data_IF_147316389327
#
_entry.id   IF_147316389327
#
_cell.length_a   1.000
_cell.length_b   1.000
_cell.length_c   1.000
_cell.angle_alpha   90.00
_cell.angle_beta   90.00
_cell.angle_gamma   90.00
#
_symmetry.space_group_name_H-M   'P 1'
#
loop_
_entity.id
_entity.type
_entity.pdbx_description
1 polymer ?
#
# COMPACT_ATOMS: atom_id res chain seq x y z
N UNK A 1 -43.80 -40.54 40.21
CA UNK A 1 -43.37 -40.40 39.13
C UNK A 1 -43.22 -38.44 39.09
N UNK A 2 -42.50 -37.90 39.11
CA UNK A 2 -42.54 -36.21 39.00
C UNK A 2 -42.16 -36.07 37.98
N UNK A 3 -43.49 -35.49 37.18
CA UNK A 3 -42.95 -35.03 35.94
C UNK A 3 -43.17 -33.80 35.94
N UNK A 4 -42.09 -33.03 36.22
CA UNK A 4 -41.65 -31.53 36.59
C UNK A 4 -41.67 -31.18 34.50
N UNK A 5 -43.06 -30.76 34.34
CA UNK A 5 -43.54 -29.81 33.47
C UNK A 5 -42.93 -28.84 33.48
N UNK A 6 -41.77 -28.34 33.08
CA UNK A 6 -41.32 -26.94 32.78
C UNK A 6 -42.61 -25.91 32.35
N UNK A 7 -42.97 -25.12 33.06
CA UNK A 7 -43.74 -24.31 32.66
C UNK A 7 -43.46 -23.56 31.28
N UNK A 8 -44.85 -22.84 30.59
CA UNK A 8 -44.67 -22.78 28.95
C UNK A 8 -43.90 -21.30 29.21
N UNK A 9 -43.59 -20.34 30.57
CA UNK A 9 -43.16 -19.25 30.65
C UNK A 9 -41.50 -19.44 30.42
N UNK A 10 -41.48 -20.77 31.34
CA UNK A 10 -39.60 -21.00 31.61
C UNK A 10 -39.05 -21.37 30.57
N UNK A 11 -39.65 -22.25 29.38
CA UNK A 11 -39.71 -22.41 28.27
C UNK A 11 -39.29 -20.80 27.49
N UNK A 12 -40.08 -19.95 27.95
CA UNK A 12 -40.07 -18.53 26.60
C UNK A 12 -38.90 -17.83 27.40
N UNK A 13 -38.47 -17.80 28.58
CA UNK A 13 -37.91 -17.32 29.22
C UNK A 13 -36.17 -17.33 28.50
N UNK A 14 -36.33 -19.19 28.60
CA UNK A 14 -35.05 -19.42 28.45
C UNK A 14 -34.65 -19.35 26.57
N UNK A 15 -35.64 -19.33 26.04
CA UNK A 15 -35.52 -19.25 24.21
C UNK A 15 -35.12 -18.01 24.64
N UNK A 16 -35.73 -16.59 24.83
CA UNK A 16 -35.46 -15.26 25.25
C UNK A 16 -33.80 -15.13 25.16
N UNK A 17 -33.67 -15.33 26.39
CA UNK A 17 -31.89 -15.63 26.70
C UNK A 17 -31.14 -16.14 25.79
N UNK A 18 -31.66 -16.98 25.15
CA UNK A 18 -30.90 -17.65 24.43
C UNK A 18 -30.89 -17.09 23.15
N UNK A 19 -31.76 -16.77 22.39
CA UNK A 19 -31.52 -15.70 20.98
C UNK A 19 -31.07 -14.21 21.25
N UNK A 20 -30.99 -13.67 22.37
CA UNK A 20 -30.23 -12.48 22.87
C UNK A 20 -28.83 -12.45 22.82
N UNK A 21 -28.48 -14.09 23.69
CA UNK A 21 -27.44 -14.27 23.77
C UNK A 21 -26.42 -14.91 22.51
N UNK A 22 -27.14 -15.27 21.05
CA UNK A 22 -26.70 -15.62 20.34
C UNK A 22 -26.71 -14.12 19.21
N UNK A 23 -27.36 -12.92 19.32
CA UNK A 23 -27.33 -12.17 18.30
C UNK A 23 -26.58 -11.64 19.27
N UNK A 24 -26.18 -11.22 20.37
CA UNK A 24 -24.96 -10.50 21.54
C UNK A 24 -23.56 -11.04 20.80
N UNK A 25 -23.48 -12.48 20.69
CA UNK A 25 -22.60 -12.73 20.57
C UNK A 25 -22.15 -12.80 18.77
N UNK A 26 -23.24 -12.62 17.98
CA UNK A 26 -23.07 -12.83 16.84
C UNK A 26 -22.81 -11.41 16.37
N UNK A 27 -23.62 -9.93 16.89
CA UNK A 27 -23.01 -8.72 17.10
C UNK A 27 -21.36 -8.44 17.52
N UNK A 28 -21.18 -9.04 18.43
CA UNK A 28 -19.33 -8.63 19.02
C UNK A 28 -18.50 -9.72 18.04
N UNK A 29 -18.68 -10.83 17.75
CA UNK A 29 -18.07 -11.84 16.90
C UNK A 29 -18.15 -11.06 15.49
N UNK A 30 -19.23 -10.38 14.92
CA UNK A 30 -18.91 -10.07 13.24
C UNK A 30 -18.27 -8.93 13.49
N UNK A 31 -18.56 -8.08 14.64
CA UNK A 31 -17.84 -6.92 14.83
C UNK A 31 -16.39 -6.65 15.14
N UNK A 32 -15.88 -8.13 15.14
CA UNK A 32 -13.68 -8.47 15.73
C UNK A 32 -13.52 -9.05 14.75
N UNK A 33 -14.49 -10.22 13.91
CA UNK A 33 -14.22 -11.15 13.04
C UNK A 33 -13.84 -10.95 11.70
N UNK A 34 -14.43 -9.20 11.20
CA UNK A 34 -14.29 -8.88 10.04
C UNK A 34 -12.57 -8.01 10.26
N UNK A 35 -11.22 -8.89 10.47
CA UNK A 35 -10.38 -9.26 10.09
C UNK A 35 -10.38 -8.64 8.19
N UNK A 36 -9.39 -7.75 8.18
CA UNK A 36 -9.27 -7.00 6.83
C UNK A 36 -9.07 -7.62 6.12
N UNK A 37 -10.12 -8.57 5.40
CA UNK A 37 -9.89 -9.49 4.39
C UNK A 37 -8.73 -9.08 3.15
N UNK A 38 -7.38 -8.91 3.47
CA UNK A 38 -6.35 -8.48 2.15
C UNK A 38 -6.74 -9.33 1.20
N UNK A 39 -6.89 -9.14 -0.38
CA UNK A 39 -7.65 -9.39 -1.49
C UNK A 39 -6.21 -10.65 -1.87
N UNK A 40 -6.03 -11.55 -2.22
CA UNK A 40 -5.29 -12.80 -2.83
C UNK A 40 -4.17 -11.69 -3.80
N UNK A 41 -4.58 -10.51 -4.40
CA UNK A 41 -3.96 -9.97 -5.03
C UNK A 41 -3.16 -9.12 -4.69
N UNK A 42 -3.30 -8.63 -3.82
CA UNK A 42 -2.85 -7.69 -2.13
C UNK A 42 -1.84 -8.46 -2.05
N UNK A 43 -2.02 -9.90 -1.35
CA UNK A 43 -1.25 -10.60 -0.93
C UNK A 43 -0.02 -10.67 -1.72
N UNK A 44 -0.34 -11.19 -2.87
CA UNK A 44 0.90 -11.88 -4.20
C UNK A 44 1.63 -10.67 -4.32
N UNK A 45 1.40 -9.24 -4.98
CA UNK A 45 1.61 -8.14 -4.91
C UNK A 45 2.92 -7.64 -3.85
N UNK A 46 2.18 -7.73 -2.39
CA UNK A 46 3.07 -6.77 -1.67
C UNK A 46 4.26 -7.37 -1.22
N UNK A 47 4.86 -8.08 -1.60
CA UNK A 47 6.60 -8.92 -2.16
C UNK A 47 6.93 -8.05 -3.13
N UNK A 48 6.44 -8.01 -3.78
CA UNK A 48 6.76 -7.38 -5.28
C UNK A 48 6.80 -5.65 -4.86
N UNK A 49 5.97 -4.86 -4.52
CA UNK A 49 5.93 -3.67 -4.27
C UNK A 49 7.09 -2.89 -3.02
N UNK A 50 7.71 -3.98 -2.65
CA UNK A 50 8.33 -4.41 -1.78
C UNK A 50 9.81 -4.21 -2.03
N UNK A 51 9.76 -5.38 -3.16
CA UNK A 51 11.25 -5.33 -3.68
C UNK A 51 11.68 -4.22 -4.50
N UNK A 52 10.31 -3.51 -5.53
CA UNK A 52 10.52 -2.54 -5.86
C UNK A 52 11.09 -1.03 -5.37
N UNK A 53 10.04 -0.68 -3.96
CA UNK A 53 10.41 0.31 -3.09
C UNK A 53 12.06 0.18 -2.66
N UNK A 54 12.41 -1.14 -2.13
CA UNK A 54 13.61 -1.13 -1.75
C UNK A 54 14.95 -1.20 -2.58
N UNK A 55 14.66 -1.46 -4.11
CA UNK A 55 15.62 -1.31 -4.92
C UNK A 55 15.72 0.24 -5.51
N UNK A 56 14.70 0.82 -5.45
CA UNK A 56 14.55 2.39 -5.91
C UNK A 56 15.71 3.09 -4.69
N UNK A 57 15.16 2.69 -3.53
CA UNK A 57 16.06 3.49 -3.13
C UNK A 57 17.40 3.05 -2.28
N UNK A 58 17.89 1.69 -2.89
CA UNK A 58 19.19 0.98 -2.68
C UNK A 58 20.01 1.70 -4.16
N UNK A 59 19.47 1.89 -5.03
CA UNK A 59 20.04 1.61 -6.05
C UNK A 59 20.12 3.64 -6.70
N UNK A 60 19.33 4.65 -6.09
CA UNK A 60 19.20 6.32 -6.33
C UNK A 60 19.71 6.68 -4.97
N UNK A 61 19.97 6.01 -3.59
CA UNK A 61 20.53 6.45 -2.32
C UNK A 61 21.69 7.35 -3.05
N UNK A 62 22.22 8.25 -2.18
CA UNK A 62 23.39 9.16 -2.28
C UNK A 62 24.53 8.01 -1.18
N UNK A 63 25.77 7.66 -1.65
CA UNK A 63 26.17 6.76 -0.83
C UNK A 63 26.51 7.45 0.11
N UNK A 64 27.09 6.65 1.54
CA UNK A 64 27.06 6.47 2.59
C UNK A 64 26.02 7.13 3.68
N UNK A 65 24.68 7.68 2.93
CA UNK A 65 23.96 8.33 3.66
C UNK A 65 22.47 7.30 4.00
N UNK A 66 21.45 6.98 4.71
CA UNK A 66 20.15 6.61 4.58
C UNK A 66 19.27 7.04 4.09
N UNK A 67 18.09 6.69 3.19
CA UNK A 67 17.17 7.60 2.83
C UNK A 67 17.69 9.07 2.12
N UNK A 68 18.36 9.04 1.82
CA UNK A 68 18.56 10.24 1.08
C UNK A 68 18.97 9.92 -0.14
N UNK A 69 17.93 10.02 -1.50
CA UNK A 69 17.68 9.77 -2.97
C UNK A 69 18.29 10.46 -3.71
N UNK A 70 19.30 10.65 -4.88
CA UNK A 70 19.23 11.11 -5.91
C UNK A 70 18.58 11.97 -7.04
N UNK A 71 17.92 12.94 -6.81
CA UNK A 71 16.79 13.49 -7.11
C UNK A 71 17.18 14.00 -8.71
N UNK A 72 17.08 14.96 -8.69
CA UNK A 72 17.40 15.61 -10.08
C UNK A 72 18.81 15.95 -10.70
N UNK A 73 20.13 14.55 -10.57
CA UNK A 73 21.03 14.33 -11.34
C UNK A 73 21.50 13.02 -11.76
N UNK A 74 22.69 13.26 -12.66
CA UNK A 74 23.06 11.96 -13.34
C UNK A 74 22.59 10.88 -12.41
N UNK A 75 21.99 9.69 -13.19
CA UNK A 75 21.50 8.62 -12.12
C UNK A 75 20.83 8.49 -11.25
N UNK A 76 19.82 9.90 -11.15
CA UNK A 76 19.07 10.01 -10.31
C UNK A 76 17.63 9.66 -10.28
N UNK A 77 16.78 9.63 -9.07
CA UNK A 77 15.49 8.65 -9.96
C UNK A 77 14.75 9.30 -10.73
N UNK A 78 14.68 10.55 -10.76
CA UNK A 78 14.13 11.37 -11.36
C UNK A 78 14.09 10.93 -13.28
N UNK A 79 15.67 11.41 -13.21
CA UNK A 79 16.66 10.91 -14.95
C UNK A 79 15.86 9.59 -14.94
N UNK A 80 16.27 8.56 -14.60
CA UNK A 80 15.80 7.24 -14.34
C UNK A 80 14.45 6.71 -14.71
N UNK A 81 13.65 7.13 -14.17
CA UNK A 81 12.25 6.73 -13.89
C UNK A 81 11.49 7.69 -15.46
N UNK A 82 11.77 9.13 -15.66
CA UNK A 82 11.36 9.50 -16.89
C UNK A 82 12.07 9.08 -18.08
N UNK A 83 13.03 8.58 -18.33
CA UNK A 83 13.58 7.77 -19.47
C UNK A 83 12.82 6.07 -19.94
N UNK A 84 12.71 5.89 -18.48
CA UNK A 84 11.86 4.58 -18.81
C UNK A 84 10.63 4.43 -19.58
N UNK A 85 10.21 3.53 -19.61
CA UNK A 85 8.62 3.42 -20.54
C UNK A 85 7.93 3.89 -19.83
N UNK A 86 6.27 4.28 -20.01
CA UNK A 86 5.39 4.11 -19.47
C UNK A 86 4.46 3.35 -18.59
N UNK A 87 5.43 2.14 -18.39
CA UNK A 87 5.03 0.77 -18.04
C UNK A 87 6.16 0.52 -16.61
N UNK A 88 7.62 1.60 -16.74
CA UNK A 88 8.69 0.67 -15.95
C UNK A 88 9.06 -0.28 -16.38
N UNK A 89 9.25 -0.92 -17.37
CA UNK A 89 10.20 -2.14 -17.61
C UNK A 89 11.59 -2.59 -17.67
N UNK A 90 11.69 -1.39 -17.18
CA UNK A 90 13.67 -0.91 -17.04
C UNK A 90 13.98 -1.04 -15.87
N UNK A 91 12.41 -0.73 -14.74
CA UNK A 91 12.70 -0.64 -13.37
C UNK A 91 12.65 -1.71 -12.93
N UNK A 92 10.76 -2.43 -13.44
CA UNK A 92 11.01 -3.94 -13.40
C UNK A 92 11.83 -5.19 -13.74
N UNK A 93 12.44 -4.94 -14.64
CA UNK A 93 13.49 -5.88 -15.27
C UNK A 93 14.94 -6.00 -14.07
N UNK A 94 15.54 -4.36 -13.59
CA UNK A 94 16.35 -4.05 -12.88
C UNK A 94 16.03 -4.42 -11.59
N UNK A 95 15.02 -4.61 -11.02
CA UNK A 95 14.46 -4.73 -9.56
C UNK A 95 14.24 -6.09 -10.02
N UNK A 96 14.25 -7.63 -10.69
CA UNK A 96 14.03 -8.56 -10.37
C UNK A 96 12.66 -9.34 -10.31
N UNK A 97 11.80 -7.99 -11.06
CA UNK A 97 10.29 -7.96 -10.73
C UNK A 97 9.68 -9.07 -12.05
N UNK A 98 9.83 -8.95 -12.79
CA UNK A 98 9.89 -10.33 -13.89
C UNK A 98 10.20 -11.59 -13.66
N UNK A 99 10.61 -11.78 -12.49
CA UNK A 99 11.35 -13.13 -12.32
C UNK A 99 10.38 -13.95 -11.47
N UNK A 100 9.47 -13.86 -10.99
CA UNK A 100 8.28 -14.41 -9.91
C UNK A 100 7.19 -15.44 -10.58
N UNK A 101 7.57 -17.02 -10.80
CA UNK A 101 6.71 -17.94 -10.87
C UNK A 101 6.17 -18.15 -11.83
N UNK A 102 6.09 -19.53 -12.26
CA UNK A 102 5.64 -19.88 -13.93
C UNK A 102 4.13 -19.84 -14.08
N UNK A 103 3.11 -18.57 -13.88
CA UNK A 103 2.25 -17.75 -14.15
C UNK A 103 2.86 -16.60 -14.69
N UNK A 104 3.18 -16.20 -15.61
CA UNK A 104 3.35 -14.32 -16.30
C UNK A 104 2.98 -13.35 -16.01
N UNK A 105 2.49 -13.47 -14.54
CA UNK A 105 1.83 -11.77 -14.67
C UNK A 105 3.10 -11.13 -14.05
N UNK A 106 2.83 -10.25 -15.36
CA UNK A 106 3.95 -8.11 -15.66
C UNK A 106 3.41 -8.03 -14.71
N UNK A 107 3.58 -7.38 -13.36
CA UNK A 107 3.09 -6.41 -12.62
C UNK A 107 3.08 -4.98 -12.97
N UNK A 108 1.87 -4.26 -12.97
CA UNK A 108 2.18 -2.96 -12.60
C UNK A 108 2.32 -2.04 -11.93
N UNK A 109 3.73 -1.38 -12.59
CA UNK A 109 3.85 -0.78 -11.10
C UNK A 109 3.97 0.77 -11.24
N UNK A 110 3.62 1.59 -10.14
CA UNK A 110 3.42 2.80 -10.10
C UNK A 110 4.13 3.27 -9.10
N UNK A 111 5.29 4.38 -9.62
CA UNK A 111 6.03 4.89 -8.21
C UNK A 111 5.79 6.39 -8.36
N UNK A 112 5.14 6.90 -6.84
CA UNK A 112 4.88 8.42 -6.43
C UNK A 112 5.56 9.13 -5.27
N UNK A 113 6.26 10.01 -5.48
CA UNK A 113 6.66 10.83 -4.25
C UNK A 113 5.69 11.91 -4.11
N UNK A 114 5.68 11.86 -2.48
CA UNK A 114 4.47 12.59 -2.19
C UNK A 114 4.97 13.07 -1.20
N UNK A 115 4.58 14.33 -0.80
CA UNK A 115 5.24 15.59 0.80
C UNK A 115 4.67 14.72 1.77
N UNK A 116 5.31 14.39 3.05
CA UNK A 116 4.57 14.17 4.15
C UNK A 116 3.70 14.59 4.35
N UNK A 117 3.97 16.69 4.11
CA UNK A 117 2.55 17.73 4.47
C UNK A 117 1.55 17.41 4.48
N UNK A 118 1.57 16.79 2.62
CA UNK A 118 0.55 16.65 2.41
C UNK A 118 -0.54 15.82 2.91
N UNK A 119 0.23 14.41 3.36
CA UNK A 119 -0.42 13.12 4.21
C UNK A 119 -1.53 13.62 5.70
N UNK A 120 -0.50 14.66 6.44
CA UNK A 120 -1.52 15.27 7.08
C UNK A 120 -3.06 16.06 7.19
N UNK A 121 -2.73 16.62 5.58
CA UNK A 121 -4.34 17.24 5.67
C UNK A 121 -5.32 15.96 4.68
N UNK A 122 -4.59 14.71 4.53
CA UNK A 122 -5.74 13.62 4.30
C UNK A 122 -5.32 13.12 2.83
N UNK A 123 -4.34 14.42 2.07
CA UNK A 123 -4.32 14.07 0.72
C UNK A 123 -2.94 13.21 0.61
N UNK A 124 -3.01 12.21 -0.78
CA UNK A 124 -2.05 11.75 -1.52
C UNK A 124 -1.17 12.56 -2.69
N UNK A 125 -1.30 13.70 -2.67
CA UNK A 125 -1.11 14.51 -3.61
C UNK A 125 0.72 13.84 -4.13
N UNK A 126 0.71 14.00 -5.39
CA UNK A 126 2.02 13.77 -5.57
C UNK A 126 3.25 15.16 -5.33
N UNK A 127 3.87 15.39 -4.60
CA UNK A 127 5.16 15.80 -4.69
C UNK A 127 5.12 16.33 -6.09
N UNK A 128 5.28 18.29 -6.12
CA UNK A 128 5.15 18.88 -7.35
C UNK A 128 6.92 19.60 -7.81
N UNK A 129 7.22 19.36 -8.50
CA UNK A 129 8.80 19.70 -8.93
C UNK A 129 8.61 21.31 -8.93
N UNK A 130 9.76 22.17 -9.11
CA UNK A 130 10.42 23.62 -9.53
C UNK A 130 9.56 23.83 -10.66
N UNK A 131 9.30 23.25 -12.19
CA UNK A 131 8.81 23.20 -13.10
C UNK A 131 7.54 22.54 -13.09
N UNK A 132 6.47 22.63 -12.08
CA UNK A 132 5.06 22.25 -12.18
C UNK A 132 4.72 20.97 -12.69
N UNK A 133 5.49 20.43 -12.99
CA UNK A 133 5.70 18.16 -12.91
C UNK A 133 5.20 17.67 -12.07
N UNK A 134 4.59 16.90 -11.82
CA UNK A 134 4.40 15.66 -10.56
C UNK A 134 5.11 14.75 -10.45
N UNK A 135 5.29 14.38 -9.48
CA UNK A 135 6.46 13.35 -9.33
C UNK A 135 5.83 11.48 -9.04
N UNK A 136 5.04 11.71 -10.20
CA UNK A 136 4.56 10.23 -10.12
C UNK A 136 5.03 9.52 -11.74
N UNK A 137 5.37 7.95 -11.21
CA UNK A 137 5.37 7.25 -13.08
C UNK A 137 5.32 6.48 -13.24
N UNK A 138 4.92 5.61 -14.11
CA UNK A 138 4.28 4.38 -14.25
C UNK A 138 2.33 4.50 -14.49
N UNK A 139 1.98 3.69 -14.45
CA UNK A 139 0.20 3.45 -15.15
C UNK A 139 -0.39 4.34 -14.29
N UNK A 140 -1.64 5.38 -14.12
CA UNK A 140 -2.31 5.34 -13.00
C UNK A 140 -3.30 4.33 -12.22
N UNK A 141 -3.35 4.87 -10.80
CA UNK A 141 -3.73 3.64 -9.66
C UNK A 141 -5.39 4.13 -9.71
N UNK A 142 -6.02 5.70 -10.14
CA UNK A 142 -7.20 5.80 -9.15
C UNK A 142 -8.37 5.08 -9.59
N UNK A 143 -8.41 4.18 -10.21
CA UNK A 143 -9.32 2.94 -10.89
C UNK A 143 -9.26 1.83 -10.55
N UNK A 144 -8.11 1.77 -9.41
CA UNK A 144 -7.95 0.17 -9.19
C UNK A 144 -7.96 -0.40 -8.08
N UNK A 145 -8.70 -1.52 -7.65
CA UNK A 145 -9.22 -1.95 -6.60
C UNK A 145 -7.73 -3.39 -6.23
N UNK A 146 -7.62 -3.45 -4.93
CA UNK A 146 -6.50 -5.21 -4.96
C UNK A 146 -4.82 -4.21 -5.39
N UNK A 147 -4.60 -2.92 -4.87
CA UNK A 147 -3.05 -2.58 -4.88
C UNK A 147 -2.45 -2.57 -3.59
N UNK A 148 -1.18 -3.85 -4.18
CA UNK A 148 -0.03 -3.62 -3.28
C UNK A 148 0.61 -2.24 -2.97
N UNK A 149 1.03 -1.52 -2.47
CA UNK A 149 1.52 -0.40 -1.27
C UNK A 149 2.65 -0.81 -0.44
N UNK A 150 3.98 -0.31 -0.74
CA UNK A 150 4.93 0.03 -0.16
C UNK A 150 5.31 1.63 0.20
N UNK A 151 5.61 2.33 1.48
CA UNK A 151 6.02 3.23 1.36
C UNK A 151 7.26 3.24 2.01
N UNK A 152 8.25 4.17 1.46
CA UNK A 152 9.32 4.41 2.00
C UNK A 152 9.61 6.25 2.37
N UNK A 153 10.28 6.35 3.97
CA UNK A 153 10.69 7.93 4.01
C UNK A 153 11.75 8.10 3.51
N UNK A 154 11.85 9.08 2.50
CA UNK A 154 13.15 9.27 1.98
C UNK A 154 13.38 11.24 2.27
N UNK A 155 14.69 11.47 1.84
CA UNK A 155 15.34 13.10 1.31
C UNK A 155 15.36 13.14 -0.10
N UNK A 156 15.39 14.39 -0.24
CA UNK A 156 15.57 14.33 -2.01
C UNK A 156 16.87 14.90 -2.25
N UNK A 157 17.69 14.72 -2.90
CA UNK A 157 19.12 16.38 -3.06
C UNK A 157 18.60 17.11 -3.56
N UNK A 158 18.84 18.41 -3.52
CA UNK A 158 18.55 19.14 -4.17
C UNK A 158 16.93 19.51 -4.20
N UNK A 159 16.48 19.53 -3.03
CA UNK A 159 15.20 19.65 -2.90
C UNK A 159 14.61 21.09 -2.60
N UNK A 160 14.29 21.46 -3.28
CA UNK A 160 13.86 23.60 -3.36
C UNK A 160 12.20 23.75 -2.74
N UNK A 161 11.62 22.27 -2.31
CA UNK A 161 10.10 22.81 -1.68
C UNK A 161 9.32 21.42 -1.82
N UNK A 162 9.75 20.40 -2.77
CA UNK A 162 9.10 19.09 -3.15
C UNK A 162 8.59 18.16 -2.23
N UNK A 163 9.46 18.61 -0.66
CA UNK A 163 9.02 17.77 0.73
C UNK A 163 9.54 18.24 2.16
N UNK A 164 8.75 18.43 2.40
CA UNK A 164 9.81 19.19 4.14
C UNK A 164 8.31 18.45 5.19
N UNK A 165 9.20 18.21 6.06
CA UNK A 165 10.49 18.07 5.92
C UNK A 165 11.51 16.40 5.38
N UNK A 166 10.15 15.91 4.90
CA UNK A 166 10.62 14.26 4.42
C UNK A 166 9.24 13.95 3.43
N UNK A 167 9.75 12.96 2.22
CA UNK A 167 9.16 12.17 1.31
C UNK A 167 8.66 11.40 1.41
N UNK A 168 7.63 10.34 1.26
CA UNK A 168 7.07 9.30 1.17
C UNK A 168 7.26 8.97 -0.29
N UNK A 169 8.49 7.95 -0.61
CA UNK A 169 8.42 7.34 -1.87
C UNK A 169 7.36 6.19 -1.54
N UNK A 170 6.30 5.89 -2.17
CA UNK A 170 5.12 5.37 -2.56
C UNK A 170 5.45 4.57 -3.77
N UNK A 171 5.41 2.96 -3.94
CA UNK A 171 5.60 2.04 -4.66
C UNK A 171 4.22 1.22 -5.06
N UNK A 172 3.47 1.47 -5.78
CA UNK A 172 1.97 0.04 -6.09
C UNK A 172 2.56 -0.38 -6.54
N UNK A 173 1.77 -1.76 -6.69
CA UNK A 173 1.97 -2.77 -7.63
C UNK A 173 0.46 -3.48 -7.66
N UNK A 174 -0.47 -3.47 -8.70
CA UNK A 174 -0.89 -4.63 -9.11
C UNK A 174 -0.97 -5.54 -10.16
#
# INVERSE_FOLDING_TARGET
MDSRAQTPQDFAVGVSVLLVTIIGVLAFVQGSAVGVYESPDVQRNQPIADRAATYLVENHSVEGTRNLIRYNASGGINESLNMDSSELDSLKTNAGLDVATERRVNPRVNVTVVNASSLEVGTRDPAVDDHGQRLAWGPDVANRDNVASTSRVVKLTNATGQCDPVCWLIVRVW
#
